data_IF_603234707536
#
_entry.id   IF_603234707536
#
_cell.length_a   1.000
_cell.length_b   1.000
_cell.length_c   1.000
_cell.angle_alpha   90.00
_cell.angle_beta   90.00
_cell.angle_gamma   90.00
#
_symmetry.space_group_name_H-M   'P 1'
#
loop_
_entity.id
_entity.type
_entity.pdbx_description
1 polymer ?
#
# COMPACT_ATOMS: atom_id res chain seq x y z
N UNK A 1 -23.24 2.36 -17.78
CA UNK A 1 -24.15 3.26 -18.54
C UNK A 1 -25.14 4.02 -17.84
N UNK A 2 -25.41 3.42 -16.63
CA UNK A 2 -26.29 3.18 -15.61
C UNK A 2 -27.84 3.79 -16.55
N UNK A 3 -28.11 2.80 -17.22
CA UNK A 3 -29.24 2.93 -18.32
C UNK A 3 -30.26 1.69 -17.53
N UNK A 4 -30.96 2.29 -16.38
CA UNK A 4 -31.88 1.34 -15.87
C UNK A 4 -32.73 0.75 -16.66
N UNK A 5 -33.51 1.33 -17.36
CA UNK A 5 -34.75 1.15 -18.43
C UNK A 5 -34.10 -0.01 -19.41
N UNK A 6 -32.85 0.00 -20.35
CA UNK A 6 -31.88 -0.97 -20.67
C UNK A 6 -31.86 -1.55 -19.76
N UNK A 7 -31.22 -1.94 -18.56
CA UNK A 7 -31.04 -2.88 -17.91
C UNK A 7 -31.70 -3.57 -17.76
N UNK A 8 -33.05 -3.24 -17.43
CA UNK A 8 -34.51 -4.00 -17.34
C UNK A 8 -35.07 -4.55 -18.61
N UNK A 9 -35.01 -3.99 -19.68
CA UNK A 9 -35.11 -4.59 -21.09
C UNK A 9 -34.50 -5.92 -21.16
N UNK A 10 -33.11 -5.90 -21.08
CA UNK A 10 -31.68 -7.14 -21.04
C UNK A 10 -32.15 -8.15 -19.57
N UNK A 11 -32.64 -7.74 -18.87
CA UNK A 11 -33.01 -8.76 -18.11
C UNK A 11 -34.44 -9.62 -18.15
N UNK A 12 -35.06 -8.74 -18.86
CA UNK A 12 -36.35 -9.02 -19.38
C UNK A 12 -36.59 -10.40 -20.35
N UNK A 13 -35.75 -9.80 -21.18
CA UNK A 13 -35.43 -10.94 -22.70
C UNK A 13 -34.79 -11.48 -22.05
N UNK A 14 -33.64 -11.66 -21.64
CA UNK A 14 -32.75 -12.70 -21.80
C UNK A 14 -32.21 -13.33 -20.19
N UNK A 15 -33.07 -12.80 -19.32
CA UNK A 15 -32.61 -13.17 -17.93
C UNK A 15 -32.63 -14.97 -17.82
N UNK A 16 -33.08 -15.73 -18.16
CA UNK A 16 -32.72 -16.72 -18.05
C UNK A 16 -31.41 -17.44 -18.63
N UNK A 17 -30.73 -16.81 -19.93
CA UNK A 17 -29.51 -16.93 -20.65
C UNK A 17 -28.45 -16.00 -19.51
N UNK A 18 -28.52 -14.78 -19.01
CA UNK A 18 -27.90 -13.72 -18.61
C UNK A 18 -27.99 -13.99 -17.27
N UNK A 19 -28.88 -14.59 -16.16
CA UNK A 19 -28.62 -14.82 -14.61
C UNK A 19 -28.14 -13.38 -14.05
N UNK A 20 -29.17 -13.26 -13.20
CA UNK A 20 -28.68 -11.76 -12.22
C UNK A 20 -27.62 -12.38 -11.83
N UNK A 21 -26.66 -13.09 -10.92
CA UNK A 21 -26.11 -13.72 -10.51
C UNK A 21 -24.75 -14.39 -11.10
N UNK A 22 -24.31 -14.11 -12.72
CA UNK A 22 -23.80 -14.83 -13.91
C UNK A 22 -22.81 -13.71 -13.78
N UNK A 23 -21.23 -14.22 -13.84
CA UNK A 23 -20.61 -13.55 -14.44
C UNK A 23 -19.89 -13.54 -15.51
N UNK A 24 -19.28 -12.20 -15.92
CA UNK A 24 -18.62 -12.09 -17.39
C UNK A 24 -17.37 -11.88 -17.04
N UNK A 25 -16.63 -12.77 -17.92
CA UNK A 25 -15.31 -13.09 -18.13
C UNK A 25 -14.48 -11.97 -18.07
N UNK A 26 -14.60 -10.94 -18.21
CA UNK A 26 -14.24 -9.78 -18.26
C UNK A 26 -14.51 -8.48 -17.48
N UNK A 27 -15.92 -8.33 -17.25
CA UNK A 27 -16.50 -7.13 -16.16
C UNK A 27 -16.46 -7.64 -15.06
N UNK A 28 -17.01 -9.05 -14.48
CA UNK A 28 -17.91 -9.58 -13.90
C UNK A 28 -18.71 -9.54 -13.65
N UNK A 29 -19.85 -9.74 -12.08
CA UNK A 29 -21.02 -9.75 -11.87
C UNK A 29 -21.94 -8.20 -11.80
N UNK A 30 -22.84 -7.80 -12.53
CA UNK A 30 -23.63 -7.01 -12.46
C UNK A 30 -24.13 -5.98 -11.64
N UNK A 31 -23.87 -6.74 -10.54
CA UNK A 31 -23.99 -6.09 -8.98
C UNK A 31 -22.50 -5.46 -8.95
N UNK A 32 -21.62 -5.71 -9.03
CA UNK A 32 -20.03 -5.26 -9.10
C UNK A 32 -20.23 -4.36 -9.88
N UNK A 33 -20.35 -4.51 -11.06
CA UNK A 33 -20.17 -3.08 -11.48
C UNK A 33 -21.22 -1.76 -11.35
N UNK A 34 -22.53 -2.64 -11.16
CA UNK A 34 -23.56 -1.34 -10.55
C UNK A 34 -22.92 -0.74 -9.18
N UNK A 35 -22.53 -1.49 -8.43
CA UNK A 35 -21.89 -0.82 -7.01
C UNK A 35 -20.27 0.31 -7.39
N UNK A 36 -19.37 -0.15 -8.36
CA UNK A 36 -18.46 0.42 -8.57
C UNK A 36 -18.54 1.63 -9.65
N UNK A 37 -19.84 1.68 -10.31
CA UNK A 37 -19.67 2.96 -10.73
C UNK A 37 -21.13 3.31 -10.58
N UNK A 38 -21.71 3.32 -8.94
CA UNK A 38 -22.26 4.26 -8.50
C UNK A 38 -23.63 4.51 -9.30
N UNK A 39 -24.28 3.21 -9.36
CA UNK A 39 -25.82 3.04 -10.21
C UNK A 39 -26.72 2.96 -9.11
N UNK A 40 -27.15 3.23 -7.99
CA UNK A 40 -27.89 3.18 -7.00
C UNK A 40 -29.20 2.63 -7.06
N UNK A 41 -29.85 3.01 -8.40
CA UNK A 41 -30.73 2.55 -8.85
C UNK A 41 -30.93 1.11 -9.97
N UNK A 42 -29.85 0.71 -10.38
CA UNK A 42 -30.00 -0.53 -10.92
C UNK A 42 -29.62 -1.49 -9.81
N UNK A 43 -28.42 -1.44 -8.96
CA UNK A 43 -28.16 -1.95 -7.35
C UNK A 43 -28.75 -2.40 -6.79
N UNK A 44 -30.14 -1.10 -6.45
CA UNK A 44 -31.40 -1.86 -6.35
C UNK A 44 -32.92 -3.03 -7.05
N UNK A 45 -32.32 -2.63 -8.08
CA UNK A 45 -33.75 -3.39 -8.82
C UNK A 45 -32.32 -4.95 -9.05
N UNK A 46 -31.26 -5.06 -9.45
CA UNK A 46 -30.49 -6.22 -9.21
C UNK A 46 -30.74 -6.93 -7.86
N UNK A 47 -30.49 -6.25 -6.47
CA UNK A 47 -30.98 -6.82 -5.37
C UNK A 47 -32.40 -7.36 -4.85
N UNK A 48 -33.02 -6.80 -5.91
CA UNK A 48 -35.00 -6.93 -5.97
C UNK A 48 -35.13 -8.34 -6.62
N UNK A 49 -34.36 -8.75 -7.58
CA UNK A 49 -34.28 -9.49 -8.53
C UNK A 49 -33.29 -11.43 -8.14
N UNK A 50 -32.82 -10.71 -6.67
CA UNK A 50 -31.87 -12.27 -6.01
C UNK A 50 -30.46 -12.01 -6.54
N UNK A 51 -29.96 -10.86 -6.67
CA UNK A 51 -28.37 -10.36 -7.07
C UNK A 51 -28.02 -10.77 -5.10
N UNK A 52 -27.22 -11.39 -5.26
CA UNK A 52 -26.51 -11.73 -3.88
C UNK A 52 -25.16 -10.70 -3.29
N UNK A 53 -25.22 -9.46 -2.64
CA UNK A 53 -23.81 -8.67 -2.00
C UNK A 53 -22.88 -9.42 -1.54
N UNK A 54 -22.81 -11.08 -1.28
CA UNK A 54 -22.00 -11.53 -0.53
C UNK A 54 -21.23 -12.75 -1.94
N UNK A 55 -21.61 -12.66 -3.02
CA UNK A 55 -21.10 -13.68 -4.03
C UNK A 55 -19.74 -12.96 -4.29
N UNK A 56 -18.57 -13.80 -3.81
CA UNK A 56 -17.32 -13.67 -4.30
C UNK A 56 -16.95 -14.29 -5.47
N UNK A 57 -16.16 -14.49 -6.08
CA UNK A 57 -15.53 -15.83 -7.07
C UNK A 57 -14.57 -15.75 -6.59
N UNK A 58 -14.02 -17.11 -6.19
CA UNK A 58 -12.51 -17.68 -5.78
C UNK A 58 -12.45 -17.49 -3.76
N UNK A 59 -13.18 -18.26 -3.34
CA UNK A 59 -12.61 -19.53 -3.03
C UNK A 59 -13.35 -20.51 -3.31
N UNK A 60 -12.96 -21.80 -3.71
CA UNK A 60 -13.85 -22.79 -3.67
C UNK A 60 -14.42 -23.10 -2.10
N UNK A 61 -15.99 -23.95 -2.38
CA UNK A 61 -16.07 -24.01 -0.82
C UNK A 61 -15.10 -25.31 -0.24
N UNK A 62 -14.49 -25.70 -0.65
CA UNK A 62 -12.68 -26.49 0.41
C UNK A 62 -11.52 -25.49 0.72
N UNK A 63 -11.82 -24.30 0.48
CA UNK A 63 -10.88 -23.52 0.90
C UNK A 63 -11.36 -22.94 2.04
N UNK A 64 -12.58 -22.74 2.53
CA UNK A 64 -13.20 -21.81 3.49
C UNK A 64 -13.09 -22.51 4.89
N UNK A 65 -12.84 -23.60 5.66
CA UNK A 65 -12.48 -23.95 6.83
C UNK A 65 -11.33 -23.98 7.31
N UNK A 66 -10.17 -23.08 6.82
CA UNK A 66 -9.10 -22.75 7.07
C UNK A 66 -8.95 -20.91 7.31
N UNK A 67 -9.76 -20.71 6.79
CA UNK A 67 -9.43 -19.12 6.75
C UNK A 67 -10.05 -17.84 7.91
N UNK A 68 -10.34 -18.04 8.59
CA UNK A 68 -11.22 -17.72 10.09
C UNK A 68 -10.14 -16.75 10.73
N UNK A 69 -8.88 -16.94 10.03
CA UNK A 69 -8.15 -15.83 10.44
C UNK A 69 -7.39 -14.88 9.55
N UNK A 70 -7.33 -13.55 10.41
CA UNK A 70 -7.48 -11.95 9.88
C UNK A 70 -5.95 -11.94 9.14
N UNK A 71 -4.80 -12.98 9.46
CA UNK A 71 -3.86 -13.46 8.93
C UNK A 71 -3.82 -13.57 7.40
N UNK A 72 -5.12 -14.58 6.95
CA UNK A 72 -5.07 -14.32 5.63
C UNK A 72 -5.49 -13.20 4.42
N UNK A 73 -6.52 -12.13 5.51
CA UNK A 73 -6.65 -10.62 4.23
C UNK A 73 -5.31 -10.11 3.94
N UNK A 74 -3.67 -10.69 3.97
CA UNK A 74 -2.52 -10.35 3.90
C UNK A 74 -2.48 -10.70 2.14
N UNK A 75 -2.72 -11.86 2.28
CA UNK A 75 -2.30 -12.32 0.59
C UNK A 75 -2.81 -12.09 -0.69
N UNK A 76 -3.95 -11.24 -0.36
CA UNK A 76 -5.05 -11.03 -1.24
C UNK A 76 -4.51 -9.28 -2.00
N UNK A 77 -3.77 -8.80 -1.26
CA UNK A 77 -3.90 -7.29 -2.01
C UNK A 77 -3.42 -6.40 -2.84
N UNK A 78 -3.69 -7.09 -4.25
CA UNK A 78 -3.26 -6.33 -4.89
C UNK A 78 -3.84 -7.18 -6.56
N UNK A 79 -4.91 -8.15 -6.51
CA UNK A 79 -5.26 -8.58 -7.82
C UNK A 79 -6.90 -8.31 -8.19
N UNK A 80 -7.79 -7.50 -6.68
CA UNK A 80 -9.20 -7.73 -6.61
C UNK A 80 -9.72 -6.57 -5.72
N UNK A 81 -9.49 -5.37 -5.99
CA UNK A 81 -9.39 -4.55 -5.58
C UNK A 81 -11.01 -3.74 -6.60
N UNK A 82 -10.30 -3.68 -8.27
CA UNK A 82 -11.19 -3.69 -9.13
C UNK A 82 -11.09 -4.54 -9.86
N UNK A 83 -11.34 -5.41 -9.36
CA UNK A 83 -11.23 -7.12 -10.33
C UNK A 83 -12.58 -6.99 -10.23
N UNK A 84 -12.96 -7.79 -12.14
CA UNK A 84 -14.30 -8.31 -11.89
C UNK A 84 -15.09 -9.41 -11.25
N UNK A 85 -13.78 -9.65 -9.85
CA UNK A 85 -14.12 -10.85 -8.86
C UNK A 85 -14.73 -10.40 -7.48
N UNK A 86 -14.35 -8.96 -7.66
CA UNK A 86 -14.23 -8.16 -5.68
C UNK A 86 -15.99 -8.05 -5.81
N UNK A 87 -16.36 -8.51 -4.11
CA UNK A 87 -17.61 -7.95 -3.89
C UNK A 87 -17.87 -6.35 -3.91
N UNK A 88 -19.30 -6.43 -4.39
CA UNK A 88 -20.26 -5.46 -4.75
C UNK A 88 -19.69 -4.43 -3.36
N UNK A 89 -19.88 -4.65 -2.15
CA UNK A 89 -19.63 -3.76 -1.10
C UNK A 89 -17.92 -3.18 -0.77
N UNK A 90 -16.90 -3.94 -1.80
CA UNK A 90 -15.74 -3.56 -1.37
C UNK A 90 -15.54 -2.34 -2.77
N UNK A 91 -16.38 -2.27 -4.04
CA UNK A 91 -16.25 -1.77 -5.08
C UNK A 91 -17.07 -0.51 -5.05
N UNK A 92 -17.74 -0.78 -4.38
CA UNK A 92 -18.48 0.78 -3.61
C UNK A 92 -17.63 1.45 -3.05
N UNK A 93 -17.38 1.02 -1.66
CA UNK A 93 -16.09 1.52 -1.00
C UNK A 93 -14.94 1.89 -1.86
N UNK A 94 -14.58 1.12 -2.35
CA UNK A 94 -13.38 2.07 -3.05
C UNK A 94 -13.93 3.02 -4.15
N UNK A 95 -14.48 3.03 -4.50
CA UNK A 95 -15.05 4.37 -5.48
C UNK A 95 -16.13 5.46 -4.46
N UNK A 96 -16.56 5.20 -3.45
CA UNK A 96 -16.48 6.20 -2.54
C UNK A 96 -18.21 6.29 -2.94
N UNK A 97 -19.26 5.47 -2.92
CA UNK A 97 -20.42 5.73 -3.12
C UNK A 97 -21.06 4.74 -1.54
N UNK A 98 -20.84 6.07 -0.76
CA UNK A 98 -21.24 5.53 0.53
C UNK A 98 -23.18 5.15 0.70
N UNK A 99 -23.86 5.79 -0.05
CA UNK A 99 -25.40 5.81 -0.40
C UNK A 99 -25.59 3.90 -0.63
N UNK A 100 -24.93 2.68 -1.28
CA UNK A 100 -24.57 1.88 -1.40
C UNK A 100 -23.59 0.97 -0.64
N UNK A 101 -22.87 1.69 -0.07
CA UNK A 101 -22.25 1.29 1.18
C UNK A 101 -23.23 1.15 2.30
N UNK A 102 -23.85 2.10 2.50
CA UNK A 102 -25.25 2.02 3.62
C UNK A 102 -25.96 1.05 3.04
N UNK A 103 -26.21 0.63 2.09
CA UNK A 103 -27.45 -0.59 1.91
C UNK A 103 -26.84 -1.42 1.97
N UNK A 104 -25.64 -2.03 1.19
CA UNK A 104 -24.94 -3.13 1.59
C UNK A 104 -25.25 -3.62 3.25
N UNK A 105 -25.00 -2.52 4.25
CA UNK A 105 -24.43 -2.77 5.55
C UNK A 105 -25.54 -2.46 6.20
N UNK A 106 -26.90 -2.68 5.51
CA UNK A 106 -28.37 -3.62 6.19
C UNK A 106 -28.44 -4.32 7.63
N UNK A 107 -28.76 -5.13 8.11
CA UNK A 107 -28.56 -6.17 8.80
C UNK A 107 -29.11 -7.48 7.96
N UNK A 108 -30.34 -7.13 6.77
CA UNK A 108 -30.55 -8.13 6.48
C UNK A 108 -29.73 -8.70 5.04
N UNK A 109 -28.76 -8.02 5.04
CA UNK A 109 -27.38 -8.71 3.99
C UNK A 109 -26.91 -9.76 4.98
N UNK A 110 -26.91 -9.39 6.31
CA UNK A 110 -25.94 -10.08 7.19
C UNK A 110 -24.53 -10.15 6.94
N UNK A 111 -23.88 -9.04 6.60
CA UNK A 111 -22.23 -9.47 6.11
C UNK A 111 -21.69 -9.57 7.05
N UNK A 112 -21.57 -8.77 8.50
CA UNK A 112 -21.05 -9.39 9.46
C UNK A 112 -22.17 -9.68 10.44
N UNK A 113 -21.87 -11.11 11.22
CA UNK A 113 -20.53 -11.31 11.38
C UNK A 113 -19.95 -12.80 10.22
N UNK A 114 -21.32 -12.91 9.29
CA UNK A 114 -21.40 -14.14 8.57
C UNK A 114 -19.56 -13.94 7.27
N UNK A 115 -18.95 -12.84 7.46
CA UNK A 115 -18.32 -13.10 6.12
C UNK A 115 -17.05 -12.20 6.61
N UNK A 116 -16.57 -12.46 7.52
CA UNK A 116 -15.72 -11.63 8.20
C UNK A 116 -14.28 -10.80 7.36
N UNK A 117 -13.53 -12.12 6.43
CA UNK A 117 -12.89 -11.74 6.12
C UNK A 117 -12.87 -10.13 4.50
N UNK A 118 -13.77 -10.62 3.99
CA UNK A 118 -14.50 -9.72 3.28
C UNK A 118 -14.83 -8.11 4.13
N UNK A 119 -15.38 -8.11 5.44
CA UNK A 119 -15.47 -6.82 5.92
C UNK A 119 -14.26 -6.20 6.05
N UNK A 120 -12.98 -6.78 6.77
CA UNK A 120 -11.87 -6.42 6.59
C UNK A 120 -11.10 -5.78 5.50
N UNK A 121 -11.66 -6.58 4.23
CA UNK A 121 -11.47 -6.42 3.20
C UNK A 121 -11.61 -4.46 2.59
N UNK A 122 -13.38 -4.56 3.06
CA UNK A 122 -13.65 -3.52 2.58
C UNK A 122 -13.12 -2.25 3.36
N UNK A 123 -12.79 -2.49 4.90
CA UNK A 123 -11.92 -2.18 6.29
C UNK A 123 -10.61 -1.26 5.48
N UNK A 124 -9.85 -1.95 4.90
CA UNK A 124 -8.79 -1.73 4.00
C UNK A 124 -9.15 -1.50 2.74
N UNK A 125 -9.81 -1.35 2.11
CA UNK A 125 -10.58 -0.52 0.47
C UNK A 125 -10.95 0.83 1.32
N UNK A 126 -11.59 1.38 2.28
CA UNK A 126 -11.81 2.95 2.71
C UNK A 126 -10.45 3.13 3.07
N UNK A 127 -9.63 2.13 3.84
CA UNK A 127 -8.11 2.91 4.20
C UNK A 127 -7.31 2.94 2.94
N UNK A 128 -7.00 2.60 1.79
CA UNK A 128 -6.60 2.38 0.58
C UNK A 128 -7.05 4.03 -0.17
N UNK A 129 -8.17 4.00 -0.34
CA UNK A 129 -9.12 5.33 -0.65
C UNK A 129 -9.22 6.40 0.41
N UNK A 130 -8.73 6.28 1.06
CA UNK A 130 -8.84 7.66 2.19
C UNK A 130 -9.97 8.00 2.65
N UNK A 131 -11.21 7.03 2.65
CA UNK A 131 -12.40 7.40 2.73
C UNK A 131 -12.80 7.81 4.01
N UNK A 132 -12.48 8.37 4.99
CA UNK A 132 -13.16 8.39 6.35
C UNK A 132 -14.29 8.05 7.06
N UNK A 133 -15.14 8.64 6.52
CA UNK A 133 -16.79 8.25 6.07
C UNK A 133 -17.17 6.89 5.93
N UNK A 134 -16.59 6.61 5.34
CA UNK A 134 -17.01 5.14 4.80
C UNK A 134 -16.22 4.31 5.82
N UNK A 135 -14.81 4.49 6.34
CA UNK A 135 -14.38 3.73 7.34
C UNK A 135 -15.24 3.89 9.09
N UNK A 136 -15.94 4.73 9.03
CA UNK A 136 -16.90 4.99 10.12
C UNK A 136 -17.86 4.30 10.23
N UNK A 137 -18.58 3.95 9.20
CA UNK A 137 -19.79 3.53 8.79
C UNK A 137 -19.80 2.21 8.85
N UNK A 138 -18.48 1.46 8.33
CA UNK A 138 -17.92 0.18 8.11
C UNK A 138 -17.61 -0.30 9.87
N UNK A 139 -17.51 0.69 10.55
CA UNK A 139 -16.72 0.27 12.04
C UNK A 139 -18.06 0.30 12.57
N UNK A 140 -19.39 1.45 12.42
CA UNK A 140 -20.58 1.62 13.19
C UNK A 140 -21.18 0.60 12.89
N UNK A 141 -21.48 -0.18 12.16
CA UNK A 141 -22.32 -1.51 11.43
C UNK A 141 -22.15 -2.73 11.60
N UNK A 142 -20.46 -2.82 12.58
CA UNK A 142 -20.17 -4.15 12.78
C UNK A 142 -19.68 -4.12 14.51
N UNK A 143 -20.11 -2.54 14.81
CA UNK A 143 -19.73 -2.41 16.36
C UNK A 143 -18.19 -2.51 16.36
N UNK A 144 -17.50 -2.07 15.77
CA UNK A 144 -15.97 -2.27 15.34
C UNK A 144 -15.45 -0.74 15.77
N UNK A 145 -14.12 -1.07 16.69
CA UNK A 145 -13.40 0.46 16.48
C UNK A 145 -11.54 0.01 15.85
N UNK A 146 -10.72 0.82 16.52
CA UNK A 146 -9.75 0.50 16.37
C UNK A 146 -8.75 -0.44 16.86
N UNK A 147 -9.45 -0.42 18.82
CA UNK A 147 -8.83 -1.18 19.32
C UNK A 147 -9.67 -2.94 19.65
N UNK A 148 -10.67 -3.30 19.08
CA UNK A 148 -11.16 -4.22 18.50
C UNK A 148 -10.92 -4.93 17.55
N UNK A 149 -9.92 -4.32 16.48
CA UNK A 149 -9.42 -4.86 14.83
C UNK A 149 -8.36 -5.25 15.64
N UNK A 150 -7.22 -4.89 16.88
CA UNK A 150 -6.43 -5.53 17.23
C UNK A 150 -4.82 -5.24 16.59
N UNK A 151 -4.10 -6.42 15.88
CA UNK A 151 -3.27 -6.27 15.09
C UNK A 151 -3.58 -5.76 13.57
N UNK A 152 -4.72 -5.65 13.12
CA UNK A 152 -5.11 -5.43 11.94
C UNK A 152 -4.71 -4.39 11.82
N UNK A 153 -4.45 -2.94 12.58
CA UNK A 153 -4.40 -1.60 12.85
C UNK A 153 -3.15 -1.26 12.25
N UNK A 154 -2.14 -2.45 12.30
CA UNK A 154 -0.68 -2.57 11.96
C UNK A 154 -0.77 -2.32 10.14
N UNK A 155 -1.17 -3.22 10.13
CA UNK A 155 -1.62 -3.33 8.68
C UNK A 155 -2.74 -1.95 7.57
N UNK A 156 -3.37 -1.82 7.94
CA UNK A 156 -4.13 -0.35 8.02
C UNK A 156 -2.86 0.70 7.52
N UNK A 157 -2.45 0.61 8.74
CA UNK A 157 -1.42 1.93 8.61
C UNK A 157 -0.25 1.43 7.83
N UNK A 158 0.43 0.31 7.13
CA UNK A 158 1.42 0.29 5.57
C UNK A 158 0.18 0.61 4.77
N UNK A 159 -0.79 0.25 4.44
CA UNK A 159 -1.82 0.51 3.40
C UNK A 159 -1.82 1.62 3.34
N UNK A 160 -2.60 2.49 4.51
CA UNK A 160 -2.43 4.08 4.46
C UNK A 160 -1.33 5.04 3.99
N UNK A 161 -0.14 4.62 4.55
CA UNK A 161 0.94 5.06 3.96
C UNK A 161 1.41 4.69 2.79
N UNK A 162 1.08 3.52 2.18
CA UNK A 162 0.97 3.06 0.60
C UNK A 162 0.46 4.06 -0.33
N UNK A 163 -0.48 4.55 0.76
CA UNK A 163 -1.59 5.25 -0.67
C UNK A 163 -1.84 6.51 -0.13
N UNK A 164 -0.87 7.36 0.51
CA UNK A 164 -0.29 8.67 1.18
C UNK A 164 -1.77 9.46 1.68
N UNK A 165 -2.80 8.62 2.79
CA UNK A 165 -3.59 9.23 3.51
C UNK A 165 -3.44 9.15 5.10
N UNK A 166 -2.94 10.76 4.67
CA UNK A 166 -2.43 11.18 6.34
C UNK A 166 -3.64 10.80 7.59
N UNK A 167 -4.46 11.63 7.35
CA UNK A 167 -5.76 11.64 8.06
C UNK A 167 -5.43 10.29 8.92
N UNK A 168 -5.90 9.13 7.72
CA UNK A 168 -6.00 7.69 8.51
C UNK A 168 -4.88 7.08 9.57
N UNK A 169 -3.95 7.83 8.69
CA UNK A 169 -2.47 7.55 9.40
C UNK A 169 -2.67 8.18 11.29
N UNK A 170 -3.23 9.17 10.93
CA UNK A 170 -2.88 10.17 12.65
C UNK A 170 -3.76 9.34 12.69
N UNK A 171 -5.00 8.65 12.83
CA UNK A 171 -6.52 8.00 13.65
C UNK A 171 -5.63 7.17 13.97
N UNK A 172 -4.73 6.50 13.00
CA UNK A 172 -4.00 4.68 13.44
C UNK A 172 -3.38 4.93 14.72
N UNK A 173 -2.15 6.41 14.61
CA UNK A 173 -0.54 6.75 15.34
C UNK A 173 -1.61 6.74 16.66
N UNK A 174 -2.84 7.66 16.70
CA UNK A 174 -3.43 8.28 18.12
C UNK A 174 -3.98 7.18 18.54
N UNK A 175 -4.24 6.16 18.36
CA UNK A 175 -4.90 4.59 18.59
C UNK A 175 -3.62 3.47 19.14
N UNK A 176 -2.21 3.98 19.03
CA UNK A 176 -1.32 2.66 19.76
C UNK A 176 -0.78 2.28 18.74
N UNK A 177 -0.99 2.22 16.92
CA UNK A 177 -0.56 1.26 16.57
C UNK A 177 0.67 1.29 16.52
N UNK A 178 1.52 0.21 16.32
CA UNK A 178 3.16 -0.54 16.32
C UNK A 178 3.62 0.33 14.70
N UNK A 179 3.84 1.68 14.77
CA UNK A 179 4.45 2.53 14.15
C UNK A 179 6.17 1.72 13.07
N UNK A 180 6.22 0.62 14.11
CA UNK A 180 7.45 -0.16 13.74
C UNK A 180 7.36 -1.17 12.91
N UNK A 181 6.17 -1.72 12.96
CA UNK A 181 5.79 -2.96 12.27
C UNK A 181 5.97 -3.48 10.83
N UNK A 182 7.02 -4.49 10.74
CA UNK A 182 7.40 -4.58 9.09
C UNK A 182 6.77 -5.91 9.23
N UNK A 183 5.88 -5.82 8.17
CA UNK A 183 5.19 -7.46 7.75
C UNK A 183 6.11 -8.22 7.21
N UNK A 184 6.31 -9.57 7.67
CA UNK A 184 7.50 -10.70 7.56
C UNK A 184 7.08 -11.93 6.02
N UNK A 185 5.63 -10.65 5.71
CA UNK A 185 5.38 -12.06 4.34
C UNK A 185 5.57 -11.47 3.22
N UNK A 186 7.34 -12.32 2.35
CA UNK A 186 7.33 -11.80 1.20
C UNK A 186 6.34 -12.01 0.23
N UNK A 187 5.59 -10.66 -0.49
CA UNK A 187 5.06 -10.49 -1.26
C UNK A 187 6.07 -10.31 -2.73
N UNK A 188 5.96 -11.01 -3.62
CA UNK A 188 7.10 -11.09 -4.71
C UNK A 188 6.61 -9.31 -5.39
N UNK A 189 7.49 -8.54 -5.51
CA UNK A 189 7.23 -7.28 -6.56
C UNK A 189 6.24 -6.19 -5.43
N UNK A 190 7.03 -6.24 -4.33
CA UNK A 190 5.97 -5.27 -3.53
C UNK A 190 7.66 -4.91 -2.33
N UNK A 191 7.56 -3.42 -1.89
CA UNK A 191 8.73 -2.92 -1.27
C UNK A 191 8.26 -3.40 -0.11
N UNK A 192 9.17 -4.13 1.05
CA UNK A 192 9.05 -5.40 2.26
C UNK A 192 9.77 -3.63 3.08
N UNK A 193 8.70 -3.33 4.45
CA UNK A 193 9.49 -2.99 5.04
C UNK A 193 8.79 -2.10 5.72
N UNK A 194 8.84 -1.41 7.50
CA UNK A 194 7.88 -0.92 7.55
C UNK A 194 7.90 0.18 6.86
N UNK A 195 6.20 1.06 7.96
CA UNK A 195 5.69 2.46 7.01
C UNK A 195 6.80 3.54 6.19
N UNK A 196 8.04 3.64 7.89
CA UNK A 196 9.09 4.25 7.20
C UNK A 196 9.84 4.29 5.65
N UNK A 197 9.92 2.96 5.97
CA UNK A 197 10.73 2.42 4.22
C UNK A 197 9.47 2.71 3.19
N UNK A 198 8.01 2.15 3.34
CA UNK A 198 7.22 3.04 2.25
C UNK A 198 7.17 4.17 1.92
N UNK A 199 6.95 4.94 2.63
CA UNK A 199 7.07 6.65 2.51
C UNK A 199 8.44 7.26 2.12
N UNK A 200 9.75 6.51 2.58
CA UNK A 200 11.06 6.90 1.92
C UNK A 200 11.03 6.53 0.37
N UNK A 201 10.33 5.06 0.02
CA UNK A 201 10.05 4.65 -1.59
C UNK A 201 9.72 5.67 -2.28
N UNK A 202 8.60 6.38 -1.70
CA UNK A 202 7.62 7.41 -2.39
C UNK A 202 8.02 8.77 -2.61
N UNK A 203 9.09 8.87 -2.05
CA UNK A 203 9.09 10.31 -1.45
C UNK A 203 8.16 11.06 -0.67
N UNK A 204 7.30 10.55 -0.14
CA UNK A 204 6.64 11.35 0.80
C UNK A 204 7.35 11.72 1.85
N UNK A 205 7.63 13.34 2.11
CA UNK A 205 8.39 13.62 3.10
C UNK A 205 7.12 13.94 4.07
N UNK A 206 6.24 14.55 4.05
CA UNK A 206 5.31 15.09 5.13
C UNK A 206 4.92 13.79 5.75
N UNK A 207 5.27 12.65 5.07
CA UNK A 207 4.24 11.16 5.86
C UNK A 207 5.90 10.63 6.68
N UNK A 208 7.15 11.20 6.35
CA UNK A 208 8.52 10.74 6.63
C UNK A 208 8.09 11.48 7.51
N UNK A 209 7.89 12.67 8.20
CA UNK A 209 7.60 13.64 9.36
C UNK A 209 6.50 13.06 10.02
N UNK A 210 5.54 13.12 10.14
CA UNK A 210 4.54 11.92 10.88
C UNK A 210 4.80 10.64 11.32
N UNK A 211 5.60 9.89 10.74
CA UNK A 211 6.02 8.77 11.33
C UNK A 211 6.99 9.01 12.19
N UNK A 212 8.01 9.67 11.92
CA UNK A 212 9.23 10.23 12.86
C UNK A 212 8.71 10.70 13.81
N UNK A 213 8.23 11.65 13.74
CA UNK A 213 7.22 12.25 14.95
C UNK A 213 6.56 11.15 16.24
N UNK A 214 5.55 10.14 15.30
CA UNK A 214 5.15 9.23 16.03
C UNK A 214 6.44 7.77 16.62
N UNK A 215 7.64 7.98 16.48
CA UNK A 215 8.26 7.30 17.19
C UNK A 215 9.16 5.85 16.49
N UNK A 216 8.88 6.54 14.45
CA UNK A 216 9.38 5.26 13.90
C UNK A 216 10.88 5.08 14.05
N UNK A 217 11.80 3.92 13.97
CA UNK A 217 13.08 4.07 13.66
C UNK A 217 13.47 3.98 12.34
N UNK A 218 14.48 4.71 12.62
CA UNK A 218 15.23 4.84 11.03
C UNK A 218 16.24 3.68 11.39
N UNK A 219 16.35 2.89 11.77
CA UNK A 219 17.23 1.95 11.74
C UNK A 219 16.68 0.25 11.68
N UNK A 220 15.44 0.14 11.74
CA UNK A 220 15.18 -0.94 10.73
C UNK A 220 15.28 -1.38 9.71
N UNK A 221 15.94 -2.49 9.26
CA UNK A 221 16.11 -2.77 7.86
C UNK A 221 15.10 -3.25 7.60
N UNK A 222 14.21 -3.45 5.91
CA UNK A 222 13.74 -4.28 5.09
C UNK A 222 14.04 -5.85 5.52
N UNK A 223 13.13 -6.68 5.47
CA UNK A 223 12.67 -7.92 5.74
C UNK A 223 12.06 -8.51 4.59
N UNK A 224 13.12 -9.94 4.04
CA UNK A 224 12.79 -10.81 2.94
C UNK A 224 12.98 -9.98 1.47
N UNK A 225 13.73 -9.36 1.65
CA UNK A 225 14.77 -9.44 0.52
C UNK A 225 16.18 -9.76 0.20
N UNK A 226 16.94 -9.82 -0.66
CA UNK A 226 18.38 -10.06 -1.04
C UNK A 226 18.93 -9.57 -0.36
N UNK A 227 18.61 -8.16 -0.53
CA UNK A 227 19.90 -7.17 0.28
C UNK A 227 18.53 -6.01 0.95
N UNK A 228 18.80 -5.84 2.14
CA UNK A 228 17.76 -4.82 3.36
C UNK A 228 18.62 -3.71 3.42
N UNK A 229 17.64 -2.52 2.89
CA UNK A 229 18.07 -1.05 3.27
C UNK A 229 17.39 -0.67 4.62
N UNK A 230 17.44 0.06 5.30
CA UNK A 230 16.98 1.18 6.33
C UNK A 230 16.22 2.08 5.59
N UNK A 231 15.53 3.27 5.97
CA UNK A 231 14.69 3.70 4.97
C UNK A 231 15.64 5.08 4.53
N UNK A 232 16.54 5.57 4.87
CA UNK A 232 16.99 6.65 4.19
C UNK A 232 18.26 5.78 2.77
N UNK A 233 18.11 4.54 3.64
CA UNK A 233 19.11 3.87 1.91
C UNK A 233 17.97 3.65 0.66
N UNK A 234 16.63 3.53 1.39
CA UNK A 234 15.94 3.42 0.49
C UNK A 234 15.25 4.26 0.05
N UNK A 235 15.59 5.41 0.39
CA UNK A 235 15.05 6.78 -0.31
C UNK A 235 16.57 7.42 -1.15
N UNK A 236 17.51 6.47 -0.81
CA UNK A 236 18.62 6.98 -1.34
C UNK A 236 18.90 6.38 -2.68
N UNK A 237 18.53 5.08 -2.59
CA UNK A 237 18.40 4.12 -3.41
C UNK A 237 17.00 4.49 -4.75
N UNK A 238 16.06 5.13 -4.14
CA UNK A 238 15.09 5.65 -5.58
C UNK A 238 16.07 6.70 -5.96
N UNK A 239 16.59 8.12 -5.63
CA UNK A 239 17.16 8.64 -6.10
C UNK A 239 15.93 10.24 -4.98
N UNK A 240 15.53 9.88 -3.97
CA UNK A 240 14.80 10.65 -3.40
C UNK A 240 15.46 11.65 -2.60
N UNK A 241 15.73 12.93 -3.12
CA UNK A 241 17.06 13.73 -2.25
C UNK A 241 16.00 14.50 -1.45
N UNK A 242 14.78 14.61 -1.55
CA UNK A 242 14.13 15.26 -0.77
C UNK A 242 13.70 14.50 0.91
N UNK A 243 13.22 13.43 0.58
CA UNK A 243 13.46 12.16 1.77
C UNK A 243 14.42 12.31 2.24
N UNK A 244 15.35 12.36 1.32
CA UNK A 244 17.48 12.26 2.16
C UNK A 244 17.51 12.88 3.21
N UNK A 245 16.69 14.43 2.39
CA UNK A 245 16.94 15.90 3.24
C UNK A 245 15.86 15.75 4.72
N UNK A 246 14.91 15.34 4.17
CA UNK A 246 14.30 15.57 5.64
C UNK A 246 14.84 13.74 6.45
N UNK A 247 15.23 13.00 6.42
CA UNK A 247 15.96 12.02 7.03
C UNK A 247 17.59 12.18 7.80
N UNK A 248 18.22 13.20 7.45
CA UNK A 248 19.50 14.09 7.56
C UNK A 248 18.93 14.43 8.47
N UNK A 249 18.06 15.48 8.12
CA UNK A 249 17.24 16.95 9.43
C UNK A 249 17.20 16.23 10.77
N UNK A 250 16.69 15.04 10.49
CA UNK A 250 16.28 14.31 11.70
C UNK A 250 16.81 13.31 12.07
N UNK A 251 18.41 13.20 11.91
CA UNK A 251 19.28 13.06 12.70
C UNK A 251 20.08 11.68 11.65
N UNK A 252 19.06 10.94 10.82
CA UNK A 252 19.82 9.84 9.84
C UNK A 252 20.84 10.18 9.26
N UNK A 253 21.77 9.00 9.35
CA UNK A 253 23.41 8.70 8.93
C UNK A 253 23.29 9.11 7.60
N UNK A 254 23.87 10.08 7.12
CA UNK A 254 24.60 10.55 5.30
C UNK A 254 24.97 9.43 4.75
N UNK A 255 25.94 8.79 5.39
CA UNK A 255 27.31 8.14 5.07
C UNK A 255 26.12 6.89 4.60
N UNK A 256 24.93 6.39 5.17
CA UNK A 256 24.15 5.13 4.71
C UNK A 256 23.45 5.84 3.18
N UNK A 257 23.00 6.61 3.40
CA UNK A 257 22.49 7.31 1.95
C UNK A 257 23.49 7.20 0.79
N UNK A 258 24.34 7.92 1.53
CA UNK A 258 25.78 8.14 0.20
C UNK A 258 26.26 6.51 -0.24
N UNK A 259 26.34 5.39 0.58
CA UNK A 259 26.49 3.83 0.23
C UNK A 259 25.12 3.51 -0.79
N UNK A 260 24.10 3.36 -0.22
CA UNK A 260 22.92 3.02 -1.19
C UNK A 260 22.55 3.39 -2.45
N UNK A 261 23.17 5.24 -2.63
CA UNK A 261 22.84 6.01 -3.65
C UNK A 261 23.95 5.41 -4.59
N UNK A 262 25.50 5.04 -4.47
CA UNK A 262 27.02 4.95 -4.99
C UNK A 262 26.61 3.37 -5.28
N UNK A 263 25.63 2.27 -5.14
CA UNK A 263 25.39 1.04 -5.14
C UNK A 263 24.20 1.00 -6.34
N UNK A 264 23.20 1.64 -6.15
CA UNK A 264 22.25 2.57 -7.10
C UNK A 264 22.75 2.74 -7.87
N UNK A 265 23.55 3.67 -8.42
CA UNK A 265 24.44 4.43 -9.53
C UNK A 265 25.28 3.56 -10.51
N UNK A 266 26.10 2.48 -9.28
CA UNK A 266 26.82 1.94 -10.31
C UNK A 266 25.67 0.89 -11.22
N UNK A 267 24.44 0.67 -10.56
CA UNK A 267 23.46 -0.22 -11.60
C UNK A 267 23.51 0.87 -12.53
N UNK A 268 22.62 2.12 -11.73
CA UNK A 268 21.96 3.36 -12.97
C UNK A 268 23.31 3.58 -13.93
N UNK A 269 24.24 3.83 -13.95
CA UNK A 269 25.33 3.83 -15.07
C UNK A 269 25.22 2.63 -15.98
N UNK A 270 25.02 2.42 -15.81
CA UNK A 270 24.26 1.26 -17.16
C UNK A 270 22.93 2.00 -17.47
N UNK A 271 22.38 2.57 -16.87
CA UNK A 271 21.16 3.19 -16.87
C UNK A 271 20.89 4.67 -16.86
N UNK A 272 22.33 5.59 -16.83
CA UNK A 272 22.02 6.95 -16.74
C UNK A 272 21.39 7.42 -15.50
N UNK A 273 21.89 7.61 -14.25
CA UNK A 273 20.93 8.65 -13.16
C UNK A 273 22.28 8.86 -12.01
N UNK A 274 22.81 9.78 -11.90
CA UNK A 274 23.35 10.47 -10.51
C UNK A 274 23.45 10.99 -9.26
N UNK A 275 22.21 11.74 -10.06
CA UNK A 275 21.66 13.03 -9.10
C UNK A 275 21.90 13.14 -7.42
N UNK A 276 21.55 11.98 -6.57
CA UNK A 276 21.92 11.88 -5.09
C UNK A 276 22.93 11.74 -4.90
N UNK A 277 24.32 11.34 -5.94
CA UNK A 277 25.20 11.04 -4.94
C UNK A 277 25.94 12.61 -5.18
N UNK A 278 25.77 13.50 -6.03
CA UNK A 278 26.10 14.99 -6.21
C UNK A 278 25.82 15.97 -5.06
N UNK A 279 24.36 15.43 -5.08
CA UNK A 279 23.92 16.31 -3.84
C UNK A 279 24.41 16.10 -2.20
N UNK A 280 24.84 14.67 -2.19
CA UNK A 280 25.41 13.91 -0.85
C UNK A 280 26.68 14.59 -0.52
N UNK A 281 27.86 14.65 -1.63
CA UNK A 281 29.01 15.20 -1.74
C UNK A 281 28.65 16.99 -1.54
N UNK A 282 28.20 17.07 -2.11
CA UNK A 282 27.92 18.72 -1.69
C UNK A 282 27.39 19.69 -0.42
N UNK A 283 26.91 18.17 -0.01
CA UNK A 283 26.85 18.49 1.43
C UNK A 283 27.81 18.11 2.22
N UNK A 284 29.30 17.43 2.30
CA UNK A 284 30.60 17.36 2.71
C UNK A 284 29.85 16.41 2.87
N UNK A 285 29.23 15.42 2.40
CA UNK A 285 29.94 13.58 2.83
C UNK A 285 31.09 13.30 2.24
N UNK A 286 32.11 12.50 3.74
CA UNK A 286 33.58 12.57 2.77
C UNK A 286 33.71 11.28 2.12
N UNK A 287 34.19 11.48 1.04
CA UNK A 287 34.59 9.72 0.63
C UNK A 287 35.95 8.79 0.60
N UNK A 288 35.20 7.96 1.65
CA UNK A 288 36.28 7.26 2.47
C UNK A 288 35.79 6.47 3.64
N UNK A 289 35.07 6.89 4.27
CA UNK A 289 34.75 6.07 5.84
C UNK A 289 34.19 4.66 5.43
N UNK A 290 35.04 3.96 5.41
CA UNK A 290 34.67 2.28 5.45
C UNK A 290 33.52 2.06 6.51
N UNK A 291 32.14 1.31 6.02
CA UNK A 291 31.45 0.82 7.39
C UNK A 291 31.76 0.01 9.10
N UNK A 292 33.52 0.18 8.73
CA UNK A 292 33.76 -0.84 9.69
C UNK A 292 33.45 -0.32 11.10
N UNK A 293 33.02 0.74 11.06
CA UNK A 293 32.48 1.11 12.74
C UNK A 293 30.81 1.61 12.68
N UNK A 294 30.23 1.14 11.64
CA UNK A 294 28.56 1.14 11.81
C UNK A 294 28.61 -0.35 12.30
N UNK A 295 26.98 -0.52 13.28
CA UNK A 295 26.81 -1.30 14.56
C UNK A 295 26.36 -2.69 13.29
N UNK A 296 26.18 -2.73 12.05
CA UNK A 296 25.66 -3.67 11.47
C UNK A 296 26.60 -4.68 10.69
N UNK A 297 28.01 -5.01 11.15
CA UNK A 297 28.94 -5.80 10.23
C UNK A 297 28.96 -6.20 9.14
N UNK A 298 27.61 -6.69 8.42
CA UNK A 298 27.29 -7.77 7.44
C UNK A 298 26.85 -7.23 6.19
N UNK A 299 26.74 -5.87 5.75
CA UNK A 299 25.79 -5.74 4.61
C UNK A 299 26.75 -5.22 3.20
N UNK A 300 27.89 -4.63 3.67
CA UNK A 300 28.81 -4.01 2.06
C UNK A 300 29.65 -4.77 1.72
N UNK A 301 29.30 -6.28 1.26
CA UNK A 301 30.13 -7.32 0.45
C UNK A 301 29.82 -6.82 -1.13
N UNK A 302 31.27 -6.22 -1.24
CA UNK A 302 32.02 -5.90 -2.05
C UNK A 302 31.86 -4.80 -2.67
N UNK A 303 32.96 -4.18 -1.62
CA UNK A 303 33.66 -3.13 -2.22
C UNK A 303 34.09 -3.23 -3.30
N UNK A 304 33.68 -2.43 -4.54
CA UNK A 304 34.75 -2.57 -5.49
C UNK A 304 35.92 -1.53 -5.64
N UNK A 305 36.79 -1.63 -4.99
CA UNK A 305 37.97 -0.48 -4.29
C UNK A 305 38.84 -0.24 -6.33
N UNK A 306 38.56 -1.40 -7.06
CA UNK A 306 38.61 -1.10 -8.61
C UNK A 306 37.98 0.49 -8.96
N UNK A 307 36.68 0.52 -8.77
CA UNK A 307 35.60 1.62 -8.97
C UNK A 307 35.80 3.23 -8.21
N UNK A 308 35.99 2.75 -6.88
CA UNK A 308 36.58 4.05 -6.12
C UNK A 308 37.21 4.88 -6.47
N UNK A 309 38.59 4.85 -7.30
CA UNK A 309 39.19 5.84 -8.26
C UNK A 309 37.97 6.03 -9.56
N UNK A 310 37.15 5.78 -10.18
CA UNK A 310 36.63 5.92 -10.82
C UNK A 310 35.36 6.95 -10.44
N UNK A 311 34.62 5.98 -9.58
CA UNK A 311 33.94 7.26 -8.67
C UNK A 311 34.17 8.44 -8.32
N UNK A 312 35.50 8.02 -7.66
CA UNK A 312 36.18 9.81 -7.11
C UNK A 312 36.17 10.95 -8.41
N UNK A 313 36.97 9.98 -9.30
CA UNK A 313 36.83 10.99 -10.70
C UNK A 313 35.54 11.44 -11.22
N UNK A 314 34.51 10.51 -11.60
CA UNK A 314 33.28 10.74 -12.14
C UNK A 314 32.95 12.03 -11.62
N UNK A 315 32.52 11.93 -9.91
CA UNK A 315 32.19 12.26 -9.16
C UNK A 315 33.37 14.04 -9.18
N UNK A 316 34.07 14.19 -9.22
CA UNK A 316 35.08 15.44 -9.54
C UNK A 316 34.57 16.20 -10.71
N UNK A 317 34.61 14.96 -12.06
CA UNK A 317 34.30 16.25 -13.02
C UNK A 317 32.76 16.44 -12.91
N UNK A 318 31.86 16.16 -12.40
CA UNK A 318 30.37 16.14 -12.01
C UNK A 318 30.28 17.16 -11.07
N UNK A 319 30.98 17.83 -9.84
CA UNK A 319 30.87 18.82 -9.67
C UNK A 319 32.14 19.64 -9.71
N UNK A 320 33.10 19.68 -11.05
CA UNK A 320 33.62 20.96 -11.99
C UNK A 320 33.01 20.90 -12.94
N UNK A 321 31.84 21.05 -13.30
CA UNK A 321 31.07 21.33 -14.87
C UNK A 321 29.94 22.39 -13.73
N UNK A 322 29.83 22.42 -12.37
CA UNK A 322 29.21 23.44 -12.06
C UNK A 322 29.38 24.68 -10.74
N UNK A 323 30.50 24.96 -11.40
CA UNK A 323 30.94 26.61 -11.04
C UNK A 323 30.62 26.91 -12.29
N UNK A 324 30.16 28.53 -11.74
CA UNK A 324 29.23 29.44 -12.74
C UNK A 324 30.03 29.82 -14.21
#
# INVERSE_FOLDING_TARGET
MGDLPLTICLFKEFGESVGVNKRSEYFGRPLHLASAWGHMEIVQYLLNNGADPLRIVALTDNDFDHYNDIHHVYLWSRHVDRSPDGSPLRAAVLSGHEDIVQLFLKPEYNIWPKFRPEYYRAILAATRSGHERMLDMLFDAADLDLDKIGKFRNQMLIEAVRHDRQNIVHRLLDAGTDVNYAPRHFLPRRLHGTALHIAAAHNRTDMIKILLNAGSSTEIMEIGVEKCFTPIETAAKYGHIEAVSVFIENGGNPNLAFYAATEAMVQAILAHNPTTITWLLAKGVPIGMAPDEAPHKVRYIRFYPKLLPWIKKFVLKLTHDRDP
#
